data_IF_899169838720
#
_entry.id   IF_899169838720
#
_cell.length_a   1.000
_cell.length_b   1.000
_cell.length_c   1.000
_cell.angle_alpha   90.00
_cell.angle_beta   90.00
_cell.angle_gamma   90.00
#
_symmetry.space_group_name_H-M   'P 1'
#
loop_
_entity.id
_entity.type
_entity.pdbx_description
1 polymer ?
#
# COMPACT_ATOMS: atom_id res chain seq x y z
N UNK A 1 4.83 -1.38 -34.19
CA UNK A 1 5.71 -1.99 -33.14
C UNK A 1 5.66 -2.03 -32.32
N UNK A 2 5.16 -2.60 -31.17
CA UNK A 2 4.63 -2.19 -29.70
C UNK A 2 5.89 -1.72 -28.70
N UNK A 3 5.74 -0.26 -28.72
CA UNK A 3 6.59 0.22 -27.55
C UNK A 3 6.53 -0.45 -26.36
N UNK A 4 8.18 -1.10 -26.16
CA UNK A 4 7.92 -1.87 -24.61
C UNK A 4 7.09 -1.09 -23.44
N UNK A 5 6.52 -1.98 -22.62
CA UNK A 5 5.88 -0.95 -21.68
C UNK A 5 7.21 -0.75 -20.74
N UNK A 6 6.77 0.36 -19.92
CA UNK A 6 7.81 0.81 -18.51
C UNK A 6 7.55 0.05 -17.39
N UNK A 7 6.88 -0.82 -17.24
CA UNK A 7 6.77 -2.26 -16.41
C UNK A 7 7.55 -3.47 -16.84
N UNK A 8 8.53 -3.11 -18.11
CA UNK A 8 9.36 -4.39 -18.02
C UNK A 8 10.74 -3.91 -17.76
N UNK A 9 10.97 -2.83 -17.38
CA UNK A 9 12.10 -1.84 -16.58
C UNK A 9 12.53 -2.16 -15.31
N UNK A 10 12.95 -3.30 -14.62
CA UNK A 10 12.94 -4.01 -13.90
C UNK A 10 13.09 -2.82 -12.38
N UNK A 11 14.41 -1.82 -12.99
CA UNK A 11 14.79 -1.03 -11.93
C UNK A 11 13.51 0.24 -11.47
N UNK A 12 12.75 0.50 -12.17
CA UNK A 12 11.30 1.07 -11.81
C UNK A 12 10.45 0.30 -10.87
N UNK A 13 10.40 -0.95 -11.21
CA UNK A 13 9.40 -1.90 -10.49
C UNK A 13 9.98 -1.74 -8.70
N UNK A 14 11.12 -2.22 -9.17
CA UNK A 14 12.13 -2.65 -7.86
C UNK A 14 12.18 -1.23 -6.63
N UNK A 15 12.16 0.02 -7.18
CA UNK A 15 11.99 1.53 -6.31
C UNK A 15 10.82 1.42 -5.87
N UNK A 16 9.48 1.40 -7.11
CA UNK A 16 7.85 1.29 -6.69
C UNK A 16 7.68 -0.13 -5.04
N UNK A 17 8.54 -0.69 -5.40
CA UNK A 17 8.23 -2.22 -4.56
C UNK A 17 9.29 -1.88 -3.18
N UNK A 18 10.29 -1.24 -2.98
CA UNK A 18 11.25 -0.96 -2.05
C UNK A 18 10.35 0.24 -0.86
N UNK A 19 9.95 1.30 -1.53
CA UNK A 19 8.75 2.47 -1.13
C UNK A 19 7.89 1.48 -0.44
N UNK A 20 6.65 0.52 -0.95
CA UNK A 20 5.57 -0.19 0.10
C UNK A 20 6.00 -0.79 0.89
N UNK A 21 7.14 -1.60 0.97
CA UNK A 21 7.85 -2.07 1.68
C UNK A 21 8.06 -1.20 2.58
N UNK A 22 8.92 -0.37 2.50
CA UNK A 22 9.09 1.04 3.89
C UNK A 22 7.94 1.43 4.31
N UNK A 23 6.43 1.56 3.95
CA UNK A 23 5.55 1.98 4.56
C UNK A 23 4.44 0.79 5.46
N UNK A 24 4.82 -0.11 4.46
CA UNK A 24 4.17 -1.25 5.45
C UNK A 24 4.75 -1.66 6.64
N UNK A 25 5.99 -1.64 6.64
CA UNK A 25 7.12 -1.61 7.84
C UNK A 25 6.22 -0.37 9.29
N UNK A 26 5.97 0.65 8.62
CA UNK A 26 5.08 1.83 9.34
C UNK A 26 4.21 0.97 9.91
N UNK A 27 3.21 0.37 8.89
CA UNK A 27 1.76 -0.26 9.50
C UNK A 27 1.98 -1.24 10.10
N UNK A 28 2.49 -1.99 10.27
CA UNK A 28 3.32 -2.66 11.10
C UNK A 28 3.25 -2.55 12.87
N UNK A 29 3.65 -1.76 12.74
CA UNK A 29 3.86 -0.53 14.20
C UNK A 29 2.23 0.02 14.67
N UNK A 30 2.26 -0.04 13.89
CA UNK A 30 0.63 0.97 13.71
C UNK A 30 -0.71 -0.34 14.31
N UNK A 31 -0.10 -1.52 13.19
CA UNK A 31 -1.14 -2.56 13.73
C UNK A 31 -0.74 -3.39 15.19
N UNK A 32 0.62 -3.15 15.27
CA UNK A 32 0.71 -3.44 16.63
C UNK A 32 0.38 -2.62 17.79
N UNK A 33 0.17 -1.73 17.69
CA UNK A 33 -0.15 -0.85 18.76
C UNK A 33 -1.72 -1.14 19.07
N UNK A 34 -2.20 -0.80 17.69
CA UNK A 34 -3.43 -1.55 17.83
C UNK A 34 -4.49 -2.97 18.64
N UNK A 35 -3.44 -3.52 18.24
CA UNK A 35 -3.57 -5.15 18.92
C UNK A 35 -3.07 -4.62 20.27
N UNK A 36 -1.86 -4.12 20.98
CA UNK A 36 -1.79 -3.61 22.22
C UNK A 36 -3.37 -2.98 22.95
N UNK A 37 -3.53 -1.75 22.07
CA UNK A 37 -4.88 -1.01 22.72
C UNK A 37 -6.06 -2.02 22.64
N UNK A 38 -6.04 -2.90 22.01
CA UNK A 38 -7.75 -3.72 22.09
C UNK A 38 -7.40 -5.11 23.22
N UNK A 39 -6.48 -5.57 23.27
CA UNK A 39 -5.83 -6.23 24.55
C UNK A 39 -6.10 -5.37 25.61
N UNK A 40 -5.47 -4.53 25.80
CA UNK A 40 -5.67 -3.44 27.43
C UNK A 40 -6.40 -3.26 27.48
N UNK A 41 -7.28 -3.02 26.55
CA UNK A 41 -8.96 -2.14 26.47
C UNK A 41 -9.72 -3.60 27.10
N UNK A 42 -9.63 -4.40 26.51
CA UNK A 42 -10.19 -5.88 27.00
C UNK A 42 -10.04 -6.87 28.85
N UNK A 43 -8.85 -6.24 28.53
CA UNK A 43 -8.39 -6.69 30.25
C UNK A 43 -8.72 -5.48 31.14
N UNK A 44 -8.84 -4.40 30.67
CA UNK A 44 -9.19 -3.53 31.31
C UNK A 44 -11.05 -3.42 32.00
N UNK A 45 -11.58 -4.00 30.48
CA UNK A 45 -13.25 -4.79 30.50
C UNK A 45 -13.17 -5.63 31.51
N UNK A 46 -12.50 -7.16 30.82
CA UNK A 46 -13.23 -7.68 31.26
C UNK A 46 -12.73 -9.00 32.23
N UNK A 47 -11.58 -8.16 33.17
CA UNK A 47 -10.55 -8.55 34.40
C UNK A 47 -9.75 -9.69 33.91
N UNK A 48 -9.79 -10.65 34.72
CA UNK A 48 -9.11 -11.94 34.78
C UNK A 48 -9.68 -12.53 33.87
N UNK A 49 -11.06 -12.84 33.50
CA UNK A 49 -11.35 -13.89 31.84
C UNK A 49 -10.94 -13.76 30.76
N UNK A 50 -9.44 -13.16 30.64
CA UNK A 50 -8.96 -13.01 29.65
C UNK A 50 -8.25 -14.71 29.37
N UNK A 51 -8.80 -15.47 28.42
CA UNK A 51 -8.73 -16.76 28.51
C UNK A 51 -7.56 -16.45 26.92
N UNK A 52 -6.47 -17.54 26.74
CA UNK A 52 -5.57 -17.38 25.92
C UNK A 52 -5.90 -17.69 23.97
N UNK A 53 -6.68 -18.06 24.17
CA UNK A 53 -7.60 -18.25 22.93
C UNK A 53 -8.14 -16.36 22.88
N UNK A 54 -8.89 -16.19 23.22
CA UNK A 54 -9.02 -14.41 23.29
C UNK A 54 -8.00 -13.52 22.83
N UNK A 55 -6.90 -13.87 23.70
CA UNK A 55 -5.72 -13.25 22.87
C UNK A 55 -5.31 -12.64 21.84
N UNK A 56 -4.79 -14.62 21.43
CA UNK A 56 -5.01 -15.24 20.15
C UNK A 56 -5.58 -14.36 19.31
N UNK A 57 -6.46 -14.82 19.46
CA UNK A 57 -7.71 -14.48 18.43
C UNK A 57 -8.27 -13.03 17.96
N UNK A 58 -8.07 -12.14 19.08
CA UNK A 58 -7.71 -10.51 18.87
C UNK A 58 -6.61 -10.67 18.26
N UNK A 59 -5.33 -10.42 19.02
CA UNK A 59 -4.17 -10.17 18.17
C UNK A 59 -4.08 -10.49 16.47
N UNK A 60 -4.54 -11.90 16.22
CA UNK A 60 -4.92 -12.19 15.02
C UNK A 60 -5.93 -10.93 14.10
N UNK A 61 -6.75 -11.10 14.99
CA UNK A 61 -8.15 -10.42 14.59
C UNK A 61 -7.80 -8.90 13.86
N UNK A 62 -7.58 -8.51 14.93
CA UNK A 62 -7.13 -6.90 15.25
C UNK A 62 -5.73 -6.70 14.01
N UNK A 63 -4.90 -7.25 14.22
CA UNK A 63 -3.61 -7.11 13.46
C UNK A 63 -3.71 -7.33 11.67
N UNK A 64 -4.26 -8.49 11.83
CA UNK A 64 -4.40 -9.24 10.45
C UNK A 64 -5.26 -8.25 9.68
N UNK A 65 -6.54 -8.00 10.61
CA UNK A 65 -7.24 -6.76 9.55
C UNK A 65 -6.57 -4.95 9.34
N UNK A 66 -5.78 -4.71 10.63
CA UNK A 66 -5.22 -3.57 10.09
C UNK A 66 -4.63 -3.75 9.11
N UNK A 67 -3.45 -4.76 8.90
CA UNK A 67 -2.36 -5.23 8.21
C UNK A 67 -3.22 -5.24 6.43
N UNK A 68 -4.06 -5.65 6.36
CA UNK A 68 -4.74 -6.56 4.78
C UNK A 68 -5.33 -4.90 4.65
N UNK A 69 -5.98 -3.91 5.68
CA UNK A 69 -6.14 -2.92 5.22
C UNK A 69 -5.23 -1.79 4.65
N UNK A 70 -4.41 -1.91 5.23
CA UNK A 70 -3.36 -0.98 5.07
C UNK A 70 -2.26 -1.70 3.66
N UNK A 71 -2.45 -3.07 3.46
CA UNK A 71 -1.94 -3.38 2.17
C UNK A 71 -2.80 -3.07 0.88
N UNK A 72 -4.18 -3.47 0.83
CA UNK A 72 -5.07 -2.57 0.30
C UNK A 72 -4.95 -1.46 -0.36
N UNK A 73 -4.66 -0.66 0.91
CA UNK A 73 -4.70 1.33 0.65
C UNK A 73 -3.33 1.16 0.05
N UNK A 74 -2.06 0.41 0.24
CA UNK A 74 -0.47 0.65 -0.44
C UNK A 74 -0.43 0.14 -2.04
N UNK A 75 -1.54 -0.99 -2.16
CA UNK A 75 -1.95 -1.61 -3.30
C UNK A 75 -2.56 -0.62 -4.42
N UNK A 76 -3.34 0.20 -3.73
CA UNK A 76 -4.20 1.18 -4.41
C UNK A 76 -3.37 2.59 -4.86
N UNK A 77 -2.30 3.17 -3.94
CA UNK A 77 -1.65 3.62 -4.43
C UNK A 77 -0.42 3.14 -4.86
N UNK A 78 0.58 2.10 -5.22
CA UNK A 78 0.93 1.66 -6.32
C UNK A 78 0.01 1.48 -7.73
N UNK A 79 -0.68 1.23 -7.68
CA UNK A 79 -1.72 1.02 -9.14
C UNK A 79 -1.40 2.32 -9.97
N UNK A 80 -2.27 3.06 -8.64
CA UNK A 80 -2.42 4.59 -9.50
C UNK A 80 -0.82 5.26 -9.92
N UNK A 81 0.18 5.15 -8.67
CA UNK A 81 1.47 5.45 -9.28
C UNK A 81 2.38 5.00 -9.83
N UNK A 82 1.89 3.60 -10.39
CA UNK A 82 3.04 3.09 -11.36
C UNK A 82 3.19 3.44 -12.74
N UNK A 83 2.46 4.97 -13.47
CA UNK A 83 2.76 5.50 -15.14
C UNK A 83 1.82 5.25 -15.93
N UNK A 84 1.23 4.74 -15.39
CA UNK A 84 -0.33 4.68 -16.77
C UNK A 84 -0.91 5.22 -17.19
N UNK A 85 -0.96 6.72 -16.24
CA UNK A 85 -0.42 8.01 -16.48
C UNK A 85 -0.20 9.01 -17.38
N UNK A 86 1.13 8.43 -17.30
CA UNK A 86 2.37 9.29 -17.51
C UNK A 86 2.66 8.31 -18.81
N UNK A 87 2.05 7.50 -19.51
CA UNK A 87 2.78 7.07 -20.56
C UNK A 87 1.49 6.98 -21.46
N UNK A 88 0.82 8.78 -21.24
CA UNK A 88 0.02 9.16 -23.08
C UNK A 88 1.58 9.66 -23.36
N UNK A 89 1.49 8.74 -24.57
CA UNK A 89 2.33 9.89 -25.35
C UNK A 89 1.67 10.94 -26.44
N UNK A 90 1.86 12.05 -26.20
CA UNK A 90 1.56 13.31 -26.85
C UNK A 90 1.23 12.89 -28.53
N UNK A 91 -0.02 12.30 -28.91
CA UNK A 91 0.07 12.06 -30.31
C UNK A 91 0.01 13.27 -31.36
N UNK A 92 0.47 14.56 -30.61
CA UNK A 92 0.46 15.64 -31.39
C UNK A 92 2.38 16.70 -31.20
N UNK A 93 3.01 15.67 -30.42
CA UNK A 93 4.39 15.77 -29.95
C UNK A 93 5.09 15.84 -31.47
N UNK A 94 4.85 15.18 -32.86
CA UNK A 94 5.41 15.38 -33.86
C UNK A 94 4.45 16.15 -34.83
N UNK A 95 3.31 16.93 -34.27
CA UNK A 95 2.52 17.98 -35.30
C UNK A 95 3.24 18.86 -35.69
N UNK A 96 3.95 19.38 -36.72
CA UNK A 96 4.11 20.56 -37.60
C UNK A 96 3.42 21.21 -37.81
N UNK A 97 1.97 21.60 -37.65
CA UNK A 97 1.33 22.26 -37.96
C UNK A 97 0.96 22.76 -36.37
N UNK A 98 1.16 22.53 -35.69
CA UNK A 98 1.04 22.98 -33.83
C UNK A 98 2.23 23.71 -33.60
N UNK A 99 2.93 23.59 -33.92
CA UNK A 99 4.33 24.54 -33.66
C UNK A 99 4.79 26.06 -33.88
N UNK A 100 3.32 26.43 -35.01
CA UNK A 100 3.52 27.89 -35.62
C UNK A 100 2.94 28.99 -35.55
N UNK A 101 2.32 29.10 -34.22
CA UNK A 101 1.69 30.07 -33.36
C UNK A 101 2.10 30.75 -31.80
N UNK A 102 3.75 30.77 -31.90
CA UNK A 102 4.04 31.04 -31.20
C UNK A 102 4.68 32.55 -31.63
#
# INVERSE_FOLDING_TARGET
MVKPSPLDDRDTSDIAWARYRRLMKGMAIVSFGAVVLALGWLRFTMGDQLTIHMIIATAAGVGLSVMLGAALMGLVFLSSGSGHDEAIEDPFEDDPDMNHDR
#
